data_IF_320512876577
#
_entry.id   IF_320512876577
#
_cell.length_a   1.000
_cell.length_b   1.000
_cell.length_c   1.000
_cell.angle_alpha   90.00
_cell.angle_beta   90.00
_cell.angle_gamma   90.00
#
_symmetry.space_group_name_H-M   'P 1'
#
loop_
_entity.id
_entity.type
_entity.pdbx_description
1 polymer ?
#
# COMPACT_ATOMS: atom_id res chain seq x y z
N UNK A 1 18.12 -4.74 10.51
CA UNK A 1 18.84 -5.56 11.81
C UNK A 1 18.13 -7.13 11.13
N UNK A 2 16.79 -7.55 10.85
CA UNK A 2 16.29 -8.52 10.23
C UNK A 2 16.81 -8.92 9.32
N UNK A 3 17.21 -7.89 7.99
CA UNK A 3 18.05 -8.50 6.81
C UNK A 3 19.50 -8.59 7.37
N UNK A 4 20.04 -8.57 7.82
CA UNK A 4 21.60 -8.82 8.24
C UNK A 4 21.90 -10.15 9.27
N UNK A 5 20.49 -10.70 9.65
CA UNK A 5 20.72 -11.81 10.05
C UNK A 5 19.55 -12.72 8.80
N UNK A 6 19.28 -12.66 7.84
CA UNK A 6 18.63 -13.67 6.83
C UNK A 6 19.26 -13.60 5.44
N UNK A 7 19.69 -14.61 4.68
CA UNK A 7 19.91 -14.11 3.47
C UNK A 7 19.14 -13.99 2.20
N UNK A 8 17.48 -14.58 2.32
CA UNK A 8 16.97 -14.80 1.33
C UNK A 8 15.31 -13.95 1.95
N UNK A 9 15.11 -13.30 3.20
CA UNK A 9 13.74 -13.47 2.97
C UNK A 9 13.73 -11.64 2.64
N UNK A 10 12.88 -11.45 1.76
CA UNK A 10 12.67 -10.03 1.19
C UNK A 10 12.16 -9.10 2.24
N UNK A 11 12.49 -7.73 2.14
CA UNK A 11 12.03 -6.52 2.99
C UNK A 11 11.20 -5.74 2.36
N UNK A 12 9.72 -6.19 2.82
CA UNK A 12 9.09 -5.10 2.27
C UNK A 12 8.60 -3.76 3.26
N UNK A 13 9.19 -2.87 3.09
CA UNK A 13 9.50 -1.17 3.47
C UNK A 13 8.60 -0.57 3.50
N UNK A 14 7.83 -0.24 4.75
CA UNK A 14 6.65 0.48 4.08
C UNK A 14 7.29 2.15 4.00
N UNK A 15 6.61 2.91 3.49
CA UNK A 15 7.26 4.21 2.93
C UNK A 15 5.98 5.47 2.62
N UNK A 16 5.99 6.30 3.67
CA UNK A 16 5.12 7.79 3.79
C UNK A 16 5.87 9.02 2.54
N UNK A 17 5.27 9.25 1.46
CA UNK A 17 5.72 9.86 0.53
C UNK A 17 5.34 11.62 1.78
N UNK A 18 5.99 12.63 1.59
CA UNK A 18 5.76 13.89 2.05
C UNK A 18 6.46 14.30 3.64
N UNK A 19 7.09 13.04 4.49
CA UNK A 19 7.67 13.14 5.61
C UNK A 19 9.43 13.13 5.13
N UNK A 20 10.23 12.63 4.45
CA UNK A 20 11.25 13.04 3.50
C UNK A 20 11.22 13.13 2.33
N UNK A 21 12.34 13.95 1.96
CA UNK A 21 12.42 14.78 0.65
C UNK A 21 12.68 13.47 -0.39
N UNK A 22 11.79 13.40 -1.66
CA UNK A 22 11.65 12.19 -2.39
C UNK A 22 13.56 12.24 -3.18
N UNK A 23 14.23 12.91 -2.68
CA UNK A 23 15.57 12.25 -3.30
C UNK A 23 16.94 12.13 -2.12
N UNK A 24 16.38 12.57 -1.26
CA UNK A 24 16.16 11.88 0.33
C UNK A 24 16.28 10.16 0.53
N UNK A 25 15.24 10.37 0.26
CA UNK A 25 14.36 8.84 0.38
C UNK A 25 14.82 7.85 -0.74
N UNK A 26 15.24 8.47 -1.95
CA UNK A 26 15.89 7.39 -3.28
C UNK A 26 16.99 7.41 -2.71
N UNK A 27 17.84 7.95 -2.28
CA UNK A 27 19.56 7.64 -1.75
C UNK A 27 19.35 6.68 -0.79
N UNK A 28 18.72 7.18 0.12
CA UNK A 28 18.66 5.95 1.42
C UNK A 28 17.64 4.43 1.34
N UNK A 29 16.66 4.90 0.10
CA UNK A 29 16.20 3.25 -0.21
C UNK A 29 17.45 2.86 -1.38
N UNK A 30 18.55 3.59 -2.20
CA UNK A 30 19.29 2.54 -3.04
C UNK A 30 20.12 2.13 -2.31
N UNK A 31 20.81 3.01 -0.64
CA UNK A 31 21.80 2.79 -0.02
C UNK A 31 21.19 1.42 1.00
N UNK A 32 20.24 1.37 1.66
CA UNK A 32 19.39 0.06 2.45
C UNK A 32 19.31 -1.28 1.10
N UNK A 33 18.91 -0.54 -0.44
CA UNK A 33 18.50 -2.06 -1.35
C UNK A 33 20.49 -2.73 -1.43
N UNK A 34 21.08 -1.73 -1.42
CA UNK A 34 22.91 -1.96 -1.71
C UNK A 34 23.55 -2.95 -0.03
N UNK A 35 23.15 -2.70 0.94
CA UNK A 35 23.44 -3.22 2.45
C UNK A 35 22.82 -4.37 2.47
N UNK A 36 21.66 -4.65 1.84
CA UNK A 36 20.43 -5.80 1.67
C UNK A 36 20.79 -6.92 0.53
N UNK A 37 21.81 -6.52 -0.90
CA UNK A 37 22.00 -7.36 -1.53
C UNK A 37 20.83 -7.51 -2.70
N UNK A 38 20.12 -6.36 -2.89
CA UNK A 38 18.89 -6.41 -3.45
C UNK A 38 17.78 -7.21 -3.25
N UNK A 39 17.13 -6.86 -2.08
CA UNK A 39 16.17 -7.96 -1.25
C UNK A 39 15.07 -7.01 -0.55
N UNK A 40 15.14 -5.27 -1.04
CA UNK A 40 14.44 -4.68 -0.71
C UNK A 40 13.42 -4.52 -1.50
N UNK A 41 12.19 -4.24 -0.87
CA UNK A 41 10.47 -3.82 -1.56
C UNK A 41 10.28 -2.75 -0.71
N UNK A 42 9.78 -1.54 -1.72
CA UNK A 42 9.08 -0.47 -0.91
C UNK A 42 7.64 -0.50 -0.83
N UNK A 43 6.96 -0.06 -0.09
CA UNK A 43 5.42 -0.05 -0.20
C UNK A 43 5.04 1.49 0.11
N UNK A 44 4.66 2.07 -1.01
CA UNK A 44 4.12 3.63 -0.58
C UNK A 44 3.07 3.35 0.04
N UNK A 45 2.65 4.39 0.58
CA UNK A 45 1.65 4.43 1.45
C UNK A 45 0.86 6.13 1.92
N UNK A 46 0.44 6.13 1.09
CA UNK A 46 -0.05 7.65 0.88
C UNK A 46 -0.77 8.51 2.01
N UNK A 47 -1.49 7.42 2.91
CA UNK A 47 -2.01 7.97 4.02
C UNK A 47 -3.81 7.71 3.52
N UNK A 48 -4.49 6.67 4.78
CA UNK A 48 -5.53 7.16 4.54
C UNK A 48 -6.81 7.86 5.39
N UNK A 49 -6.09 8.19 6.66
CA UNK A 49 -6.97 9.13 7.56
C UNK A 49 -6.39 10.23 8.23
N UNK A 50 -7.23 11.21 7.70
CA UNK A 50 -6.59 12.80 7.76
C UNK A 50 -5.81 13.15 9.17
N UNK A 51 -7.19 11.97 10.15
CA UNK A 51 -6.41 13.05 11.50
C UNK A 51 -4.71 12.21 11.95
N UNK A 52 -4.55 11.22 11.70
CA UNK A 52 -3.28 10.57 11.91
C UNK A 52 -2.17 11.37 10.76
N UNK A 53 -3.08 12.00 9.73
CA UNK A 53 -1.73 12.85 8.91
C UNK A 53 -1.52 14.15 9.07
N UNK A 54 -2.58 14.63 9.82
CA UNK A 54 -1.96 16.20 10.77
C UNK A 54 -1.48 15.73 12.14
N UNK A 55 -1.40 15.11 12.93
CA UNK A 55 -0.46 14.70 13.80
C UNK A 55 0.62 14.75 13.52
N UNK A 56 1.00 14.07 11.99
CA UNK A 56 2.55 14.58 12.00
C UNK A 56 2.90 15.29 10.97
N UNK A 57 1.54 16.44 11.31
CA UNK A 57 2.05 17.51 10.38
C UNK A 57 1.40 17.43 8.89
N UNK A 58 1.42 16.80 8.27
CA UNK A 58 0.69 16.78 6.96
C UNK A 58 -0.96 17.31 7.36
N UNK A 59 -1.39 18.50 6.50
CA UNK A 59 -2.20 18.67 5.90
C UNK A 59 -2.90 18.77 4.73
N UNK A 60 -2.30 18.25 3.83
CA UNK A 60 -3.18 18.09 2.46
C UNK A 60 -4.46 17.01 2.77
N UNK A 61 -5.22 17.37 1.60
CA UNK A 61 -6.53 16.41 2.04
C UNK A 61 -6.10 15.22 0.85
N UNK A 62 -6.93 14.50 1.33
CA UNK A 62 -6.81 12.86 0.42
C UNK A 62 -6.01 13.02 -0.98
N UNK A 63 -6.72 13.84 -1.97
CA UNK A 63 -6.50 13.86 -3.30
C UNK A 63 -4.87 14.51 -3.19
N UNK A 64 -4.75 15.70 -2.95
CA UNK A 64 -3.49 16.31 -2.51
C UNK A 64 -2.34 15.72 -2.37
N UNK A 65 -2.92 14.45 -1.76
CA UNK A 65 -1.83 13.52 -1.23
C UNK A 65 -1.29 12.77 -2.06
N UNK A 66 -2.13 12.12 -3.34
CA UNK A 66 -1.91 11.46 -4.02
C UNK A 66 -1.22 11.86 -5.33
N UNK A 67 -1.68 13.21 -5.60
CA UNK A 67 -1.10 14.13 -6.44
C UNK A 67 0.69 14.29 -6.11
N UNK A 68 0.81 14.39 -4.73
CA UNK A 68 2.15 14.82 -4.42
C UNK A 68 2.49 13.33 -4.35
N UNK A 69 2.28 12.28 -4.06
CA UNK A 69 2.54 11.02 -4.24
C UNK A 69 3.07 10.54 -5.88
N UNK A 70 2.68 11.07 -6.93
CA UNK A 70 3.13 10.90 -8.19
C UNK A 70 4.21 11.66 -8.59
N UNK A 71 4.21 12.92 -7.99
CA UNK A 71 5.31 13.75 -7.99
C UNK A 71 6.37 13.44 -7.28
N UNK A 72 6.22 12.99 -6.26
CA UNK A 72 7.26 12.07 -5.33
C UNK A 72 8.07 10.88 -6.17
N UNK A 73 7.31 10.03 -6.50
CA UNK A 73 7.46 8.57 -7.29
C UNK A 73 8.43 9.28 -8.64
N UNK A 74 8.26 10.15 -9.31
CA UNK A 74 8.57 10.37 -10.28
C UNK A 74 10.03 10.96 -9.82
N UNK A 75 10.39 11.92 -9.33
CA UNK A 75 11.24 12.46 -8.83
C UNK A 75 12.25 11.53 -8.06
N UNK A 76 12.18 10.01 -7.41
CA UNK A 76 12.74 9.31 -6.77
C UNK A 76 13.39 8.41 -7.66
N UNK A 77 11.95 7.98 -8.59
CA UNK A 77 12.36 7.33 -10.37
C UNK A 77 13.68 7.63 -11.23
N UNK A 78 13.71 9.38 -11.10
CA UNK A 78 15.18 9.72 -11.38
C UNK A 78 15.49 10.04 -11.03
N UNK A 79 15.97 9.82 -9.70
CA UNK A 79 17.10 9.49 -8.91
C UNK A 79 18.03 8.59 -9.54
N UNK A 80 17.29 7.56 -9.79
CA UNK A 80 17.63 5.94 -9.97
C UNK A 80 17.53 5.76 -11.01
N UNK A 81 17.56 6.86 -11.86
CA UNK A 81 17.38 6.28 -12.95
C UNK A 81 17.91 7.26 -14.41
N UNK A 82 18.56 8.17 -13.82
CA UNK A 82 18.90 9.27 -14.62
C UNK A 82 20.45 9.02 -14.59
N UNK A 83 21.00 9.00 -15.70
CA UNK A 83 22.83 9.16 -15.34
C UNK A 83 23.28 10.49 -15.05
N UNK A 84 22.94 11.38 -15.60
CA UNK A 84 22.86 12.72 -15.30
C UNK A 84 22.32 13.38 -14.69
N UNK A 85 22.69 14.61 -13.98
CA UNK A 85 21.74 15.42 -12.92
C UNK A 85 20.73 15.98 -13.60
N UNK A 86 19.31 15.96 -12.75
CA UNK A 86 17.96 16.44 -13.55
C UNK A 86 17.90 17.17 -12.41
N UNK A 87 16.19 18.40 -13.21
CA UNK A 87 15.96 19.53 -12.59
C UNK A 87 14.12 18.85 -13.21
N UNK A 88 13.81 18.87 -11.60
CA UNK A 88 12.22 18.54 -11.44
C UNK A 88 11.49 19.98 -10.91
N UNK A 89 10.34 20.71 -11.79
CA UNK A 89 9.39 21.22 -11.11
C UNK A 89 8.21 20.99 -11.17
N UNK A 90 7.00 20.95 -9.61
CA UNK A 90 6.00 20.30 -10.04
C UNK A 90 5.71 21.73 -8.93
N UNK A 91 4.34 21.02 -8.64
CA UNK A 91 3.46 21.44 -7.28
C UNK A 91 3.88 21.30 -6.32
N UNK A 92 4.27 20.23 -5.91
CA UNK A 92 4.66 19.44 -4.51
C UNK A 92 6.28 20.01 -4.09
N UNK A 93 6.99 19.11 -5.60
CA UNK A 93 8.42 19.19 -5.28
C UNK A 93 9.77 20.07 -6.76
N UNK A 94 10.39 20.80 -5.74
CA UNK A 94 10.95 21.39 -6.72
C UNK A 94 12.81 20.69 -6.62
N UNK A 95 13.32 20.78 -7.77
CA UNK A 95 14.65 20.15 -7.39
C UNK A 95 15.66 20.57 -8.48
N UNK A 96 16.61 21.17 -8.12
CA UNK A 96 18.04 21.46 -8.86
C UNK A 96 18.55 20.26 -8.74
N UNK A 97 19.61 19.74 -10.54
CA UNK A 97 20.98 19.07 -10.59
C UNK A 97 20.15 17.89 -9.72
N UNK A 98 18.95 17.41 -9.51
CA UNK A 98 18.96 15.92 -8.51
C UNK A 98 19.43 14.70 -8.79
N UNK A 99 20.33 14.03 -8.30
CA UNK A 99 21.22 12.77 -8.61
C UNK A 99 21.39 12.26 -7.22
N UNK A 100 21.99 11.26 -7.54
CA UNK A 100 23.04 10.12 -6.68
C UNK A 100 24.16 9.40 -7.42
N UNK A 101 25.09 9.04 -6.38
CA UNK A 101 25.98 8.60 -6.45
C UNK A 101 26.05 6.81 -6.07
N UNK A 102 24.92 6.82 -5.25
CA UNK A 102 24.89 5.35 -5.23
C UNK A 102 23.47 5.39 -5.79
N UNK A 103 23.30 4.06 -6.72
CA UNK A 103 22.45 3.49 -7.15
C UNK A 103 21.96 2.39 -6.41
N UNK A 104 20.95 1.80 -6.78
CA UNK A 104 20.09 0.92 -6.47
C UNK A 104 20.66 -0.86 -7.07
N UNK A 105 21.18 -1.88 -6.26
CA UNK A 105 21.34 -3.02 -7.33
C UNK A 105 20.01 -3.30 -8.39
N UNK A 106 18.97 -3.56 -7.52
CA UNK A 106 17.57 -3.78 -8.50
C UNK A 106 17.54 -2.76 -9.62
N UNK A 107 17.33 -3.54 -10.46
CA UNK A 107 17.09 -2.41 -11.82
C UNK A 107 15.31 -3.12 -12.54
N UNK A 108 15.27 -1.44 -13.09
CA UNK A 108 15.23 -0.48 -13.69
C UNK A 108 15.34 0.49 -11.74
N UNK A 109 14.75 -0.22 -10.75
CA UNK A 109 14.70 0.43 -9.57
C UNK A 109 14.36 -0.57 -8.74
N UNK A 110 14.60 -0.15 -7.16
CA UNK A 110 13.77 -1.30 -6.33
C UNK A 110 12.45 -0.92 -6.78
N UNK A 111 11.90 -2.34 -6.26
CA UNK A 111 9.97 -2.51 -6.67
C UNK A 111 9.35 -1.99 -6.20
N UNK A 112 8.23 -1.32 -6.30
CA UNK A 112 7.40 -0.53 -5.88
C UNK A 112 5.99 -0.76 -5.64
N UNK A 113 5.88 -1.24 -4.67
CA UNK A 113 4.38 -1.76 -3.83
C UNK A 113 3.16 -0.84 -3.59
N UNK A 114 2.30 -0.56 -4.15
CA UNK A 114 1.41 0.21 -3.64
C UNK A 114 -0.07 -0.03 -3.81
N UNK A 115 -0.79 0.20 -2.89
CA UNK A 115 -2.37 0.12 -2.59
C UNK A 115 -3.07 1.39 -2.38
N UNK A 116 -4.31 0.93 -2.63
CA UNK A 116 -5.34 2.45 -2.57
C UNK A 116 -6.77 1.72 -3.89
N UNK A 117 -7.52 1.86 -3.89
CA UNK A 117 -8.60 1.90 -4.68
C UNK A 117 -9.66 2.73 -4.66
N UNK A 118 -9.21 4.13 -4.37
CA UNK A 118 -9.91 5.50 -4.19
C UNK A 118 -9.50 5.63 -5.89
N UNK A 119 -10.10 6.76 -6.45
CA UNK A 119 -10.13 7.60 -7.51
C UNK A 119 -8.50 7.83 -8.00
N UNK A 120 -8.29 8.69 -6.91
CA UNK A 120 -7.07 9.49 -6.76
C UNK A 120 -5.78 8.37 -6.82
N UNK A 121 -6.04 7.60 -5.79
CA UNK A 121 -5.18 6.32 -6.08
C UNK A 121 -5.08 5.51 -7.18
N UNK A 122 -5.66 5.20 -7.67
CA UNK A 122 -5.75 4.33 -8.77
C UNK A 122 -5.10 4.53 -10.02
N UNK A 123 -4.70 5.78 -10.33
CA UNK A 123 -3.98 6.68 -11.32
C UNK A 123 -2.24 6.53 -11.19
N UNK A 124 -2.03 6.65 -9.82
CA UNK A 124 -0.95 6.50 -9.61
C UNK A 124 -0.22 5.78 -9.28
N UNK A 125 -1.01 4.49 -8.55
CA UNK A 125 -0.56 3.56 -8.82
C UNK A 125 -0.53 2.58 -10.04
N UNK A 126 -0.97 2.47 -10.80
CA UNK A 126 -1.34 2.23 -12.43
C UNK A 126 -0.09 2.93 -12.93
N UNK A 127 0.16 4.67 -12.06
CA UNK A 127 1.05 4.77 -13.47
C UNK A 127 2.72 4.29 -12.51
N UNK A 128 2.83 4.16 -11.47
CA UNK A 128 3.99 3.99 -10.55
C UNK A 128 4.69 2.38 -10.04
N UNK A 129 3.33 1.88 -9.93
CA UNK A 129 3.67 0.49 -9.18
C UNK A 129 3.76 -0.92 -9.97
N UNK A 130 4.94 -1.88 -9.28
CA UNK A 130 5.34 -2.64 -10.00
C UNK A 130 4.51 -3.54 -9.29
N UNK A 131 4.04 -3.59 -8.13
CA UNK A 131 2.95 -5.03 -7.60
C UNK A 131 1.89 -3.60 -7.06
N UNK A 132 0.62 -4.04 -7.08
CA UNK A 132 -0.37 -3.69 -7.09
C UNK A 132 -0.90 -4.89 -5.62
N UNK A 133 -0.52 -4.35 -4.42
CA UNK A 133 -1.05 -4.82 -3.10
C UNK A 133 -2.77 -4.31 -2.76
N UNK A 134 -3.54 -6.01 -3.01
CA UNK A 134 -4.84 -5.79 -2.67
C UNK A 134 -5.38 -6.39 -1.29
N UNK A 135 -6.89 -6.03 -0.87
CA UNK A 135 -7.08 -6.79 0.42
C UNK A 135 -7.83 -7.92 -0.38
N UNK A 136 -8.32 -9.41 0.75
CA UNK A 136 -9.29 -10.13 -0.02
C UNK A 136 -10.42 -9.83 0.00
N UNK A 137 -11.17 -9.55 -1.10
CA UNK A 137 -12.54 -9.40 -1.15
C UNK A 137 -12.63 -10.55 -2.00
N UNK A 138 -14.47 -10.75 -2.11
CA UNK A 138 -15.13 -11.53 -3.21
C UNK A 138 -14.37 -11.25 -4.85
N UNK A 139 -14.16 -12.74 -5.42
CA UNK A 139 -13.66 -13.14 -6.17
C UNK A 139 -13.76 -12.56 -7.47
N UNK A 140 -15.22 -11.90 -7.61
CA UNK A 140 -15.43 -11.46 -8.79
C UNK A 140 -15.33 -9.54 -8.44
N UNK A 141 -15.25 -9.32 -7.26
CA UNK A 141 -14.94 -7.91 -7.29
C UNK A 141 -13.02 -7.33 -6.97
N UNK A 142 -12.40 -8.54 -6.99
CA UNK A 142 -10.82 -8.88 -6.80
C UNK A 142 -11.03 -8.46 -8.39
N UNK A 143 -11.70 -9.68 -9.23
CA UNK A 143 -11.11 -9.82 -10.74
C UNK A 143 -11.61 -8.76 -11.09
N UNK A 144 -12.76 -8.09 -11.19
CA UNK A 144 -13.30 -6.56 -11.66
C UNK A 144 -11.95 -5.23 -11.11
N UNK A 145 -11.52 -5.32 -10.26
CA UNK A 145 -10.66 -4.36 -9.42
C UNK A 145 -9.08 -5.22 -10.80
N UNK A 146 -9.03 -5.74 -10.46
CA UNK A 146 -7.42 -6.28 -11.11
C UNK A 146 -7.32 -5.85 -12.75
N UNK A 147 -8.48 -6.14 -13.28
CA UNK A 147 -8.56 -5.70 -14.94
C UNK A 147 -8.97 -4.24 -14.84
N UNK A 148 -9.63 -3.19 -14.06
CA UNK A 148 -9.58 -1.75 -14.29
C UNK A 148 -8.17 -1.58 -13.91
N UNK A 149 -7.43 -2.45 -13.38
CA UNK A 149 -5.61 -1.25 -12.58
C UNK A 149 -4.85 -1.98 -14.01
N UNK A 150 -5.19 -3.33 -14.13
CA UNK A 150 -4.55 -3.27 -15.50
C UNK A 150 -4.60 -2.36 -16.87
N UNK A 151 -5.92 -1.93 -16.62
CA UNK A 151 -6.13 -1.37 -18.13
C UNK A 151 -5.69 0.21 -17.40
N UNK A 152 -5.69 0.79 -16.39
CA UNK A 152 -4.86 1.97 -16.24
C UNK A 152 -3.40 1.54 -16.56
N UNK A 153 -2.80 0.71 -16.13
CA UNK A 153 -1.24 0.81 -16.01
C UNK A 153 -0.95 0.40 -17.77
N UNK A 154 -1.61 -0.33 -18.66
CA UNK A 154 -1.32 -0.24 -20.13
C UNK A 154 -1.64 1.14 -20.61
N UNK A 155 -2.35 2.09 -19.83
CA UNK A 155 -2.46 3.35 -20.40
C UNK A 155 -0.73 4.22 -20.34
N UNK A 156 -0.45 3.67 -19.74
CA UNK A 156 1.23 4.24 -19.12
C UNK A 156 2.62 3.00 -19.75
N UNK A 157 2.32 2.14 -20.63
CA UNK A 157 2.63 1.19 -20.94
C UNK A 157 3.55 0.35 -19.78
N UNK A 158 2.57 0.16 -18.98
CA UNK A 158 2.92 -0.56 -18.24
C UNK A 158 2.16 -2.00 -17.69
N UNK A 159 2.89 -2.96 -16.79
CA UNK A 159 2.07 -4.17 -16.56
C UNK A 159 1.95 -4.45 -14.93
N UNK A 160 1.24 -4.83 -14.56
CA UNK A 160 1.15 -4.65 -12.89
C UNK A 160 1.20 -6.22 -12.68
N UNK A 161 2.19 -6.50 -11.16
CA UNK A 161 1.75 -7.88 -10.70
C UNK A 161 0.72 -7.42 -9.40
N UNK A 162 0.36 -8.79 -8.94
CA UNK A 162 -0.71 -8.44 -8.16
C UNK A 162 -0.69 -9.41 -6.46
N UNK A 163 -0.73 -8.68 -5.54
CA UNK A 163 -0.84 -9.48 -4.13
C UNK A 163 -2.27 -9.07 -3.30
N UNK A 164 -2.46 -10.47 -3.06
CA UNK A 164 -3.69 -10.66 -2.21
C UNK A 164 -3.54 -10.73 -1.04
N UNK A 165 -4.08 -10.16 0.08
CA UNK A 165 -3.57 -10.53 1.70
C UNK A 165 -4.78 -11.13 1.98
N UNK A 166 -4.26 -12.12 3.02
CA UNK A 166 -5.67 -12.65 3.58
C UNK A 166 -4.68 -13.42 4.68
N UNK A 167 -5.93 -13.26 6.01
CA UNK A 167 -5.17 -14.04 7.06
C UNK A 167 -6.21 -15.40 7.38
N UNK A 168 -5.43 -16.05 7.33
CA UNK A 168 -6.16 -17.59 7.21
C UNK A 168 -6.03 -17.93 8.66
N UNK A 169 -7.11 -18.66 8.87
CA UNK A 169 -7.55 -19.34 10.06
C UNK A 169 -7.90 -21.08 10.01
N UNK A 170 -6.38 -21.63 10.81
CA UNK A 170 -6.40 -22.96 10.31
C UNK A 170 -6.72 -23.85 12.08
N UNK A 171 -7.31 -24.91 11.14
CA UNK A 171 -7.83 -25.61 12.37
C UNK A 171 -7.40 -27.13 11.44
N UNK A 172 -7.08 -28.29 12.41
CA UNK A 172 -7.23 -29.87 11.92
C UNK A 172 -8.12 -30.66 11.14
N UNK A 173 -9.63 -30.08 11.29
CA UNK A 173 -10.23 -30.02 10.43
C UNK A 173 -11.21 -28.58 10.18
N UNK A 174 -12.09 -28.56 9.04
CA UNK A 174 -12.56 -27.33 8.48
C UNK A 174 -13.89 -27.17 9.68
N UNK A 175 -14.58 -27.31 10.51
CA UNK A 175 -15.24 -27.10 11.42
C UNK A 175 -14.92 -27.02 12.41
N UNK A 176 -13.26 -27.28 13.13
CA UNK A 176 -12.47 -26.75 13.88
C UNK A 176 -11.84 -25.29 13.48
N UNK A 177 -11.57 -25.04 11.98
CA UNK A 177 -11.20 -23.87 11.78
C UNK A 177 -12.49 -22.76 11.82
N UNK A 178 -13.48 -23.21 11.84
CA UNK A 178 -14.59 -22.15 12.31
C UNK A 178 -15.12 -22.13 13.52
N UNK A 179 -14.86 -22.96 13.88
CA UNK A 179 -14.67 -22.63 15.72
C UNK A 179 -13.91 -21.80 16.04
N UNK A 180 -12.83 -22.20 15.62
CA UNK A 180 -11.96 -20.96 15.83
C UNK A 180 -12.51 -19.77 15.17
N UNK A 181 -12.85 -19.28 14.77
CA UNK A 181 -13.56 -18.49 13.70
C UNK A 181 -14.30 -17.89 14.77
N UNK A 182 -15.19 -18.38 14.97
CA UNK A 182 -16.45 -17.63 16.07
C UNK A 182 -16.33 -17.25 17.11
N UNK A 183 -15.03 -17.91 17.62
CA UNK A 183 -14.12 -18.00 19.11
C UNK A 183 -13.29 -16.54 18.85
N UNK A 184 -12.75 -16.37 18.00
CA UNK A 184 -11.97 -15.00 17.47
C UNK A 184 -13.16 -13.71 17.73
N UNK A 185 -14.21 -14.32 17.29
CA UNK A 185 -15.54 -12.85 16.12
C UNK A 185 -15.90 -12.90 18.04
N UNK A 186 -16.68 -13.25 19.08
CA UNK A 186 -16.95 -13.31 20.40
C UNK A 186 -16.12 -12.99 21.01
N UNK A 187 -14.44 -13.05 21.28
CA UNK A 187 -13.61 -12.13 21.70
C UNK A 187 -13.56 -10.96 21.86
N UNK A 188 -13.54 -10.67 20.13
CA UNK A 188 -13.69 -9.11 19.41
C UNK A 188 -14.88 -8.28 20.10
N UNK A 189 -15.60 -8.91 19.99
CA UNK A 189 -17.19 -8.48 20.59
C UNK A 189 -16.91 -8.37 22.08
N UNK A 190 -16.80 -9.16 22.93
CA UNK A 190 -16.02 -8.98 24.18
C UNK A 190 -15.55 -7.71 24.61
N UNK A 191 -14.00 -7.82 23.71
CA UNK A 191 -13.03 -6.38 24.32
C UNK A 191 -13.54 -4.84 23.49
N UNK A 192 -14.18 -4.79 22.84
CA UNK A 192 -14.81 -3.86 21.68
C UNK A 192 -16.54 -3.64 21.57
N UNK A 193 -17.04 -4.00 22.16
CA UNK A 193 -18.67 -3.49 22.37
C UNK A 193 -18.87 -2.27 21.63
N UNK A 194 -18.31 -1.32 21.34
CA UNK A 194 -18.68 0.13 20.92
C UNK A 194 -17.81 0.59 19.27
N UNK A 195 -17.38 -0.15 18.98
CA UNK A 195 -16.18 0.88 17.74
C UNK A 195 -16.27 -0.26 16.34
N UNK A 196 -17.37 -1.30 16.20
CA UNK A 196 -16.89 -1.69 14.91
C UNK A 196 -17.45 -0.72 13.95
N UNK A 197 -16.51 -0.41 12.99
CA UNK A 197 -16.51 0.59 11.71
C UNK A 197 -16.87 2.03 12.18
N UNK A 198 -17.05 2.40 13.21
CA UNK A 198 -16.63 4.12 13.42
C UNK A 198 -15.93 4.43 13.85
N UNK A 199 -15.10 5.84 13.54
CA UNK A 199 -13.47 5.97 14.44
C UNK A 199 -14.16 6.77 15.63
N UNK A 200 -13.00 7.55 15.80
CA UNK A 200 -13.51 8.42 17.03
C UNK A 200 -13.80 9.37 17.43
N UNK A 201 -14.54 10.03 15.79
CA UNK A 201 -15.40 10.89 16.04
C UNK A 201 -17.06 10.45 15.20
N UNK A 202 -16.96 9.56 15.68
CA UNK A 202 -18.00 8.68 15.04
C UNK A 202 -18.95 8.50 13.81
N UNK A 203 -17.33 8.83 12.99
CA UNK A 203 -17.72 8.99 11.23
C UNK A 203 -17.48 7.37 11.17
N UNK A 204 -17.74 7.05 9.71
CA UNK A 204 -17.68 5.71 9.35
C UNK A 204 -15.83 6.14 8.38
N UNK A 205 -15.37 4.56 8.20
CA UNK A 205 -14.25 4.93 7.28
C UNK A 205 -14.13 6.26 6.44
N UNK A 206 -12.96 6.57 6.89
CA UNK A 206 -12.43 7.60 5.46
C UNK A 206 -11.72 6.85 4.43
N UNK A 207 -10.88 5.69 4.71
CA UNK A 207 -10.49 5.58 3.82
C UNK A 207 -11.53 4.07 2.49
N UNK A 208 -11.80 4.29 1.44
CA UNK A 208 -12.42 3.92 0.85
C UNK A 208 -12.08 2.43 0.69
N UNK A 209 -10.50 1.71 0.76
CA UNK A 209 -10.60 0.74 1.08
C UNK A 209 -11.55 -0.07 2.59
N UNK A 210 -11.36 0.58 3.49
CA UNK A 210 -11.95 0.59 4.61
C UNK A 210 -13.41 0.47 4.62
N UNK A 211 -14.34 1.13 3.51
CA UNK A 211 -15.47 1.19 3.50
C UNK A 211 -15.78 0.41 2.64
N UNK A 212 -15.03 -0.50 1.98
CA UNK A 212 -15.36 -1.28 0.88
C UNK A 212 -15.65 -2.65 2.22
N UNK A 213 -14.57 -2.68 2.89
CA UNK A 213 -14.41 -3.71 3.84
C UNK A 213 -16.00 -3.79 4.82
N UNK A 214 -16.21 -2.39 5.06
CA UNK A 214 -17.47 -2.44 5.69
C UNK A 214 -18.46 -2.88 5.07
N UNK A 215 -18.40 -2.27 3.00
CA UNK A 215 -19.75 -3.36 2.87
C UNK A 215 -20.12 -4.50 2.88
N UNK A 216 -18.36 -5.18 2.68
CA UNK A 216 -18.73 -6.51 2.52
C UNK A 216 -18.83 -7.44 3.91
N UNK A 217 -18.83 -6.88 5.06
CA UNK A 217 -19.74 -7.09 6.87
C UNK A 217 -21.27 -7.20 6.34
N UNK A 218 -21.66 -6.20 5.67
CA UNK A 218 -23.22 -5.82 5.49
C UNK A 218 -24.09 -6.95 4.52
N UNK A 219 -23.01 -7.45 3.59
CA UNK A 219 -23.11 -8.66 2.60
C UNK A 219 -23.51 -10.02 3.22
N UNK A 220 -23.07 -10.17 4.19
CA UNK A 220 -23.38 -11.56 4.84
C UNK A 220 -21.81 -12.23 5.61
N UNK A 221 -21.88 -12.87 6.65
CA UNK A 221 -21.00 -13.27 7.22
C UNK A 221 -19.38 -13.81 6.61
N UNK A 222 -19.86 -14.61 6.09
CA UNK A 222 -19.50 -15.72 4.16
C UNK A 222 -19.74 -15.23 3.23
N UNK A 223 -18.81 -14.72 2.51
CA UNK A 223 -18.41 -14.32 0.91
C UNK A 223 -17.68 -15.35 0.59
N UNK A 224 -18.22 -15.94 -1.41
CA UNK A 224 -17.44 -17.06 -1.89
C UNK A 224 -18.02 -18.58 -1.24
N UNK A 225 -16.87 -19.02 -0.71
CA UNK A 225 -16.69 -20.65 -0.30
C UNK A 225 -16.45 -20.32 1.07
N UNK A 226 -15.12 -19.48 1.62
CA UNK A 226 -14.96 -19.47 2.62
C UNK A 226 -14.15 -18.19 2.96
N UNK A 227 -14.86 -17.08 2.22
CA UNK A 227 -14.16 -15.83 2.69
C UNK A 227 -14.68 -15.41 3.49
N UNK A 228 -14.14 -15.23 5.02
CA UNK A 228 -15.28 -14.74 5.98
C UNK A 228 -14.84 -13.61 6.85
N UNK A 229 -15.90 -12.61 6.81
CA UNK A 229 -15.15 -10.91 6.65
C UNK A 229 -15.78 -10.08 7.75
N UNK A 230 -16.61 -11.07 8.90
CA UNK A 230 -17.35 -10.12 10.35
C UNK A 230 -16.01 -9.29 11.07
N UNK A 231 -14.54 -9.98 10.94
CA UNK A 231 -13.70 -8.97 11.48
C UNK A 231 -12.48 -7.87 10.19
N UNK A 232 -13.19 -7.97 9.17
CA UNK A 232 -12.33 -7.33 7.51
C UNK A 232 -12.28 -6.01 7.75
N UNK A 233 -12.90 -5.22 8.88
CA UNK A 233 -12.87 -3.65 9.06
C UNK A 233 -12.65 -2.98 10.40
#
# INVERSE_FOLDING_TARGET
>A
HVAYHTEHLKILLAHRPGFTAPTQAARKVATLDNLIDGRLWLHIITGGVDADQRRDGDFLSHDERYARTDEYLQVMKGVWSQEEPFNYEGDYYRCSKASSEVQSIQRPHVPLWFGGVSEAAIPVGAKHADTYALFGEPRSQVTELMALLQHQAAANDRKLSFNLSFRPILGDTEGAAWDKARSILAGVEASSPKSRGINASGKGPEAETARRLTRLIEGGEIQDECLWVPIAA
#
